data_IF_153724989892
#
_entry.id   IF_153724989892
#
_cell.length_a   1.000
_cell.length_b   1.000
_cell.length_c   1.000
_cell.angle_alpha   90.00
_cell.angle_beta   90.00
_cell.angle_gamma   90.00
#
_symmetry.space_group_name_H-M   'P 1'
#
loop_
_entity.id
_entity.type
_entity.pdbx_description
1 polymer ?
#
# COMPACT_ATOMS: atom_id res chain seq x y z
N UNK A 1 -7.65 -0.04 -9.79
CA UNK A 1 -8.04 0.18 -8.73
C UNK A 1 -9.11 -0.40 -7.99
N UNK A 2 -9.54 -1.35 -7.91
CA UNK A 2 -11.03 -2.34 -8.02
C UNK A 2 -11.63 -1.81 -6.95
N UNK A 3 -11.24 -1.99 -5.62
CA UNK A 3 -11.31 -1.34 -4.25
C UNK A 3 -10.32 -0.62 -3.68
N UNK A 4 -10.92 0.33 -3.33
CA UNK A 4 -10.82 1.79 -2.28
C UNK A 4 -11.37 1.78 -1.25
N UNK A 5 -10.44 2.59 -0.31
CA UNK A 5 -11.56 3.58 0.81
C UNK A 5 -11.39 5.09 0.69
N UNK A 6 -11.72 5.84 0.94
CA UNK A 6 -11.40 7.17 1.09
C UNK A 6 -11.30 7.20 2.55
N UNK A 7 -10.05 7.77 2.84
CA UNK A 7 -9.68 7.95 4.50
C UNK A 7 -9.59 9.37 4.72
N UNK A 8 -10.17 10.13 5.66
CA UNK A 8 -10.19 11.46 5.66
C UNK A 8 -9.21 11.76 7.00
N UNK A 9 -8.45 12.76 7.05
CA UNK A 9 -7.61 12.76 8.52
C UNK A 9 -6.81 14.20 8.09
N UNK A 10 -7.36 15.17 9.04
CA UNK A 10 -6.85 16.42 9.04
C UNK A 10 -6.48 16.83 10.33
N UNK A 11 -5.13 15.80 10.54
CA UNK A 11 -4.53 16.43 12.11
C UNK A 11 -3.58 17.04 11.49
N UNK A 12 -2.30 17.02 12.19
CA UNK A 12 -1.05 17.92 12.32
C UNK A 12 -0.19 16.84 12.27
N UNK A 13 -1.20 15.24 11.77
CA UNK A 13 -0.08 14.28 12.33
C UNK A 13 1.12 13.91 10.95
N UNK A 14 2.09 13.49 10.90
CA UNK A 14 3.03 13.32 9.71
C UNK A 14 2.14 12.35 9.08
N UNK A 15 2.51 12.48 7.18
CA UNK A 15 1.85 12.10 6.45
C UNK A 15 2.06 9.95 6.71
N UNK A 16 3.05 9.61 7.36
CA UNK A 16 3.44 7.93 7.67
C UNK A 16 2.14 7.73 8.68
N UNK A 17 2.26 8.86 9.74
CA UNK A 17 1.11 8.36 10.81
C UNK A 17 -0.27 7.74 10.32
N UNK A 18 -0.63 9.14 9.34
CA UNK A 18 -1.90 8.95 8.59
C UNK A 18 -2.25 7.89 7.77
N UNK A 19 -1.04 7.52 7.00
CA UNK A 19 -0.82 6.05 6.24
C UNK A 19 -1.23 4.84 7.27
N UNK A 20 -0.22 4.76 8.15
CA UNK A 20 -0.12 3.68 8.75
C UNK A 20 -1.76 3.21 9.55
N UNK A 21 -1.76 4.35 10.04
CA UNK A 21 -3.77 4.23 10.48
C UNK A 21 -4.57 3.88 9.45
N UNK A 22 -4.94 4.56 8.27
CA UNK A 22 -5.35 4.03 7.40
C UNK A 22 -5.45 2.60 6.92
N UNK A 23 -4.07 2.06 6.74
CA UNK A 23 -3.71 0.50 6.50
C UNK A 23 -4.37 -0.23 7.28
N UNK A 24 -4.52 0.13 8.76
CA UNK A 24 -4.48 -0.71 9.91
C UNK A 24 -5.88 -1.08 10.04
N UNK A 25 -6.44 0.13 9.94
CA UNK A 25 -8.36 0.58 9.59
C UNK A 25 -8.84 -0.46 8.56
N UNK A 26 -7.85 -0.34 7.20
CA UNK A 26 -8.23 -1.10 5.93
C UNK A 26 -8.25 -2.75 6.08
N UNK A 27 -7.07 -2.94 7.09
CA UNK A 27 -7.08 -4.13 7.02
C UNK A 27 -8.30 -4.92 8.22
N UNK A 28 -8.76 -3.87 9.28
CA UNK A 28 -9.50 -4.26 10.19
C UNK A 28 -11.06 -4.71 9.62
N UNK A 29 -10.91 -3.73 8.39
CA UNK A 29 -12.05 -3.73 7.99
C UNK A 29 -12.83 -4.39 6.40
N UNK A 30 -11.81 -4.57 5.66
CA UNK A 30 -11.52 -5.66 4.71
C UNK A 30 -11.03 -6.99 4.97
N UNK A 31 -9.89 -7.15 6.09
CA UNK A 31 -9.22 -8.10 6.00
C UNK A 31 -8.58 -8.44 4.89
N UNK A 32 -8.24 -7.50 4.38
CA UNK A 32 -7.22 -7.85 3.99
C UNK A 32 -5.77 -6.23 3.63
N UNK A 33 -4.67 -6.80 3.75
CA UNK A 33 -4.05 -5.96 3.17
C UNK A 33 -3.67 -4.72 2.34
N UNK A 34 -3.99 -3.59 2.49
CA UNK A 34 -4.04 -2.78 1.09
C UNK A 34 -2.54 -2.13 0.63
N UNK A 35 -2.73 -2.67 -0.76
CA UNK A 35 -0.86 -2.36 -1.28
C UNK A 35 -0.98 -1.00 -2.16
N UNK A 36 -1.43 -0.46 -2.26
CA UNK A 36 -1.22 1.01 -2.63
C UNK A 36 -2.34 1.95 -1.79
N UNK A 37 -1.25 3.67 -1.79
CA UNK A 37 -1.92 4.98 -1.13
C UNK A 37 -1.83 5.92 -1.85
N UNK A 38 -2.58 6.67 -2.19
CA UNK A 38 -2.58 7.85 -3.05
C UNK A 38 -3.01 8.60 -2.20
N UNK A 39 -2.47 9.80 -2.24
CA UNK A 39 -2.66 11.50 -1.80
C UNK A 39 -2.61 12.10 -2.58
N UNK A 40 -2.61 13.44 -2.05
CA UNK A 40 -2.55 14.77 -3.09
C UNK A 40 -1.24 15.25 -2.67
N UNK A 41 -0.77 15.54 -3.84
CA UNK A 41 0.67 16.11 -4.24
C UNK A 41 1.26 17.41 -2.81
N UNK A 42 0.20 18.17 -3.09
CA UNK A 42 0.16 19.23 -1.84
C UNK A 42 0.45 18.61 -0.62
N UNK A 43 0.19 17.82 -0.03
CA UNK A 43 0.30 17.21 1.31
C UNK A 43 1.67 16.33 1.15
N UNK A 44 2.28 16.20 0.13
CA UNK A 44 3.55 15.17 0.04
C UNK A 44 4.13 16.35 -0.42
N UNK A 45 4.99 17.11 0.71
CA UNK A 45 6.45 18.09 0.80
C UNK A 45 7.42 17.36 0.59
N UNK A 46 8.01 16.68 -0.58
CA UNK A 46 8.46 16.10 -0.79
C UNK A 46 8.93 15.04 -0.14
N UNK A 47 8.65 14.26 1.12
CA UNK A 47 9.02 13.52 2.57
C UNK A 47 7.97 12.03 2.47
N UNK A 48 7.25 11.32 1.20
CA UNK A 48 6.62 10.62 1.07
C UNK A 48 7.67 9.28 1.21
N UNK A 49 8.67 9.22 0.60
CA UNK A 49 9.30 8.13 0.00
C UNK A 49 10.24 7.16 0.66
N UNK A 50 10.19 7.38 2.24
CA UNK A 50 11.32 6.48 3.06
C UNK A 50 10.81 5.61 3.85
N UNK A 51 9.70 5.87 4.23
CA UNK A 51 9.31 4.70 5.45
C UNK A 51 7.53 4.44 5.71
N UNK A 52 6.93 4.62 4.49
CA UNK A 52 5.92 3.98 4.80
C UNK A 52 5.43 2.42 4.50
N UNK A 53 4.05 1.96 5.34
CA UNK A 53 4.03 0.50 4.75
C UNK A 53 3.85 0.38 3.81
N UNK A 54 3.34 0.92 2.96
CA UNK A 54 2.44 0.74 1.54
C UNK A 54 3.24 1.83 0.62
N UNK A 55 3.22 1.38 -0.31
CA UNK A 55 4.00 2.31 -1.38
C UNK A 55 2.76 3.66 -1.79
N UNK A 56 3.57 4.70 -1.29
CA UNK A 56 2.61 5.97 -1.64
C UNK A 56 3.06 6.51 -3.21
N UNK A 57 1.55 7.45 -3.66
CA UNK A 57 1.97 7.78 -5.06
C UNK A 57 0.92 9.09 -4.72
N UNK A 58 1.45 9.89 -5.35
CA UNK A 58 0.65 11.08 -5.47
C UNK A 58 -0.38 11.25 -6.70
N UNK A 59 -1.60 11.68 -6.18
CA UNK A 59 -2.55 11.92 -7.27
C UNK A 59 -3.64 13.22 -7.03
N UNK A 60 -2.94 13.80 -7.71
CA UNK A 60 -4.13 15.19 -7.67
C UNK A 60 -5.46 15.32 -7.83
N UNK A 61 -6.36 14.05 -8.13
CA UNK A 61 -7.27 13.73 -7.98
C UNK A 61 -7.84 13.48 -6.62
N UNK A 62 -6.86 13.28 -6.15
CA UNK A 62 -7.27 12.92 -4.41
C UNK A 62 -7.22 14.91 -3.75
N UNK A 63 -8.25 14.98 -2.65
CA UNK A 63 -8.35 16.22 -2.21
C UNK A 63 -7.46 16.32 -0.90
N UNK A 64 -7.09 17.38 -0.62
CA UNK A 64 -6.18 17.67 0.73
C UNK A 64 -6.69 17.07 1.53
N UNK A 65 -6.00 16.71 2.66
CA UNK A 65 -6.27 16.16 3.98
C UNK A 65 -7.04 14.48 3.64
N UNK A 66 -7.56 13.91 2.41
CA UNK A 66 -7.79 12.70 1.95
C UNK A 66 -6.55 11.85 1.60
N UNK A 67 -6.83 10.56 1.58
CA UNK A 67 -5.86 9.71 1.09
C UNK A 67 -7.09 8.31 0.75
N UNK A 68 -6.63 8.10 -0.32
CA UNK A 68 -7.42 6.78 -0.95
C UNK A 68 -6.28 5.49 -0.81
N UNK A 69 -6.70 4.25 -0.24
CA UNK A 69 -5.78 3.34 0.38
C UNK A 69 -6.65 2.09 -0.58
N UNK A 70 -6.32 1.27 -1.25
CA UNK A 70 -7.04 0.10 -2.03
C UNK A 70 -5.91 -1.15 -2.03
N UNK A 71 -5.99 -1.67 -2.35
CA UNK A 71 -5.87 -2.72 -3.67
C UNK A 71 -5.62 -2.50 -4.82
N UNK A 72 -4.10 -2.64 -5.32
CA UNK A 72 -4.11 -2.64 -7.11
C UNK A 72 -3.95 -4.00 -7.91
N UNK A 73 -4.76 -4.23 -8.61
CA UNK A 73 -5.00 -5.78 -8.87
C UNK A 73 -3.22 -5.97 -9.70
N UNK A 74 -2.83 -5.12 -10.32
CA UNK A 74 -0.91 -5.65 -11.00
C UNK A 74 -0.27 -5.67 -9.58
N UNK A 75 -0.81 -4.89 -8.46
CA UNK A 75 0.43 -5.10 -6.92
C UNK A 75 -0.33 -6.50 -6.62
N UNK A 76 -1.18 -7.30 -6.51
CA UNK A 76 -2.03 -8.45 -6.12
C UNK A 76 -1.71 -9.68 -7.01
N UNK A 77 -1.80 -9.46 -8.62
CA UNK A 77 -1.11 -10.46 -9.46
C UNK A 77 0.64 -10.49 -8.96
N UNK A 78 1.26 -9.72 -8.78
CA UNK A 78 2.87 -9.57 -8.38
C UNK A 78 3.02 -10.21 -7.20
N UNK A 79 2.59 -10.35 -6.24
CA UNK A 79 2.50 -10.75 -5.21
C UNK A 79 1.98 -12.53 -5.04
N UNK A 80 1.15 -12.44 -5.72
CA UNK A 80 0.71 -14.34 -6.00
C UNK A 80 1.64 -14.70 -6.49
N UNK A 81 2.16 -14.31 -7.80
CA UNK A 81 3.57 -15.02 -8.60
C UNK A 81 4.85 -15.00 -7.71
N UNK A 82 5.15 -14.15 -7.07
CA UNK A 82 6.39 -14.26 -5.82
C UNK A 82 5.72 -15.08 -4.95
N UNK A 83 4.63 -15.52 -4.50
CA UNK A 83 4.61 -16.83 -3.82
C UNK A 83 4.04 -17.98 -3.91
N UNK A 84 4.19 -17.95 -5.62
CA UNK A 84 3.89 -19.30 -5.96
C UNK A 84 5.98 -19.65 -6.76
N UNK A 85 6.40 -18.76 -7.20
CA UNK A 85 8.06 -18.90 -7.48
C UNK A 85 8.78 -19.34 -6.54
N UNK A 86 8.24 -18.89 -5.18
CA UNK A 86 8.66 -19.29 -3.66
C UNK A 86 8.98 -20.71 -3.50
N UNK A 87 7.75 -21.48 -3.91
CA UNK A 87 7.46 -22.90 -3.75
C UNK A 87 8.15 -23.98 -4.59
N UNK A 88 8.22 -23.04 -5.51
CA UNK A 88 9.02 -24.40 -7.24
C UNK A 88 10.39 -24.40 -6.57
N UNK A 89 11.22 -24.97 -5.52
CA UNK A 89 12.23 -25.13 -5.69
C UNK A 89 13.09 -25.99 -4.34
N UNK A 90 12.57 -27.36 -4.61
CA UNK A 90 13.89 -28.24 -3.92
C UNK A 90 15.23 -28.28 -4.69
N UNK A 91 15.99 -27.62 -4.52
CA UNK A 91 17.30 -28.18 -5.26
C UNK A 91 17.93 -29.53 -4.59
N UNK A 92 17.44 -30.27 -5.59
CA UNK A 92 17.65 -31.84 -5.53
C UNK A 92 19.41 -31.60 -5.89
N UNK A 93 20.14 -31.68 -4.77
CA UNK A 93 21.83 -32.13 -4.75
C UNK A 93 21.66 -33.92 -5.39
N UNK A 94 21.95 -33.70 -6.92
CA UNK A 94 22.18 -35.18 -7.34
C UNK A 94 23.54 -35.89 -6.45
N UNK A 95 23.70 -36.87 -5.68
CA UNK A 95 24.98 -37.41 -5.25
C UNK A 95 25.72 -38.29 -6.04
N UNK A 96 26.54 -38.67 -6.80
CA UNK A 96 28.15 -39.30 -7.26
C UNK A 96 28.64 -38.24 -7.80
#
# INVERSE_FOLDING_TARGET
>A
MDIGMLWYDDSSRSLKEKVQRAVEFYTQKYGRAPTLCLVNPAGLNGGARENTPVPVRAARSVMPNHLWIGVDEEAERKHQRAADEGAARPRRKKPA
#
